data_IF_138633928251
#
_entry.id   IF_138633928251
#
_cell.length_a   1.000
_cell.length_b   1.000
_cell.length_c   1.000
_cell.angle_alpha   90.00
_cell.angle_beta   90.00
_cell.angle_gamma   90.00
#
_symmetry.space_group_name_H-M   'P 1'
#
loop_
_entity.id
_entity.type
_entity.pdbx_description
1 polymer ?
#
# COMPACT_ATOMS: atom_id res chain seq x y z
N UNK A 1 -19.60 17.60 -11.19
CA UNK A 1 -20.22 18.10 -12.57
C UNK A 1 -21.22 18.01 -12.57
N UNK A 2 -22.22 18.98 -13.35
CA UNK A 2 -23.58 19.92 -13.01
C UNK A 2 -24.18 19.81 -14.66
N UNK A 3 -25.11 19.07 -14.79
CA UNK A 3 -26.47 19.37 -16.21
C UNK A 3 -27.58 20.77 -15.68
N UNK A 4 -26.87 21.01 -16.59
CA UNK A 4 -27.91 22.86 -16.38
C UNK A 4 -29.15 22.92 -17.36
N UNK A 5 -28.79 21.90 -18.34
CA UNK A 5 -29.82 22.25 -18.97
C UNK A 5 -29.65 21.10 -20.29
N UNK A 6 -30.56 20.73 -21.42
CA UNK A 6 -30.14 19.52 -22.52
C UNK A 6 -29.11 19.92 -23.21
N UNK A 7 -28.51 20.94 -23.16
CA UNK A 7 -27.08 21.91 -24.04
C UNK A 7 -25.70 22.19 -23.21
N UNK A 8 -25.91 21.83 -21.71
CA UNK A 8 -24.42 22.69 -20.83
C UNK A 8 -24.84 22.09 -20.00
N UNK A 9 -23.43 21.52 -19.60
CA UNK A 9 -22.55 20.48 -18.96
C UNK A 9 -21.55 21.87 -18.61
N UNK A 10 -21.55 21.66 -17.22
CA UNK A 10 -20.87 22.84 -15.84
C UNK A 10 -19.69 21.52 -15.59
N UNK A 11 -18.51 21.28 -15.56
CA UNK A 11 -17.72 20.50 -15.21
C UNK A 11 -16.10 21.25 -15.05
N UNK A 12 -15.81 21.14 -13.58
CA UNK A 12 -14.42 21.64 -13.55
C UNK A 12 -13.67 20.51 -13.21
N UNK A 13 -11.83 21.10 -13.84
CA UNK A 13 -10.64 20.22 -14.01
C UNK A 13 -10.16 21.11 -13.02
N UNK A 14 -9.12 20.29 -11.75
CA UNK A 14 -7.86 20.64 -11.63
C UNK A 14 -7.04 21.57 -12.34
N UNK A 15 -6.94 22.82 -12.75
CA UNK A 15 -5.83 23.09 -13.27
C UNK A 15 -5.20 23.89 -12.32
N UNK A 16 -3.84 23.88 -11.37
CA UNK A 16 -3.30 24.46 -10.69
C UNK A 16 -3.26 25.79 -11.23
N UNK A 17 -3.81 26.55 -10.78
CA UNK A 17 -3.27 28.34 -10.97
C UNK A 17 -1.75 28.49 -10.11
N UNK A 18 -0.99 28.72 -10.81
CA UNK A 18 0.28 29.10 -10.30
C UNK A 18 1.59 29.21 -11.31
N UNK A 19 1.91 27.48 -11.37
CA UNK A 19 3.22 27.63 -11.58
C UNK A 19 3.70 26.49 -12.37
N UNK A 20 3.19 25.64 -12.58
CA UNK A 20 3.98 24.49 -14.16
C UNK A 20 2.73 24.52 -14.63
N UNK A 21 3.45 24.65 -16.31
CA UNK A 21 2.31 24.96 -17.91
C UNK A 21 1.89 23.22 -18.12
N UNK A 22 2.73 22.30 -17.30
CA UNK A 22 1.78 20.92 -17.10
C UNK A 22 0.79 20.48 -16.82
N UNK A 23 0.06 20.18 -17.32
CA UNK A 23 -1.02 19.11 -16.53
C UNK A 23 -1.24 18.08 -16.62
N UNK A 24 -0.47 17.60 -15.29
CA UNK A 24 -0.04 16.13 -14.93
C UNK A 24 -1.31 14.90 -15.11
N UNK A 25 -2.63 15.30 -14.98
CA UNK A 25 -3.91 14.84 -14.62
C UNK A 25 -4.22 14.39 -16.78
N UNK A 26 -3.75 15.60 -17.69
CA UNK A 26 -3.99 15.94 -18.74
C UNK A 26 -5.51 15.65 -19.29
N UNK A 27 -6.32 15.46 -18.40
CA UNK A 27 -8.10 15.14 -18.19
C UNK A 27 -8.29 16.27 -19.66
N UNK A 28 -8.51 17.42 -19.24
CA UNK A 28 -9.17 18.85 -20.04
C UNK A 28 -8.14 18.18 -21.45
N UNK A 29 -6.95 17.77 -21.21
CA UNK A 29 -6.31 17.62 -23.07
C UNK A 29 -6.68 16.47 -23.92
N UNK A 30 -6.97 15.62 -22.99
CA UNK A 30 -6.97 14.47 -23.73
C UNK A 30 -8.83 14.47 -23.74
N UNK A 31 -9.67 15.12 -23.09
CA UNK A 31 -10.82 15.58 -23.43
C UNK A 31 -11.58 16.17 -24.93
N UNK A 32 -9.88 17.04 -24.45
CA UNK A 32 -10.28 18.10 -25.71
C UNK A 32 -9.80 17.18 -27.28
N UNK A 33 -8.58 16.67 -27.24
CA UNK A 33 -8.14 15.81 -28.05
C UNK A 33 -8.90 14.80 -28.37
N UNK A 34 -10.01 14.09 -28.05
CA UNK A 34 -11.13 12.99 -28.13
C UNK A 34 -12.39 13.94 -28.76
N UNK A 35 -12.75 15.26 -28.25
CA UNK A 35 -13.52 15.83 -28.96
C UNK A 35 -13.05 16.36 -30.36
N UNK A 36 -11.91 17.09 -30.55
CA UNK A 36 -11.60 17.23 -31.76
C UNK A 36 -11.55 15.99 -32.67
N UNK A 37 -11.56 14.78 -32.17
CA UNK A 37 -11.19 13.55 -33.20
C UNK A 37 -12.45 12.76 -33.46
N UNK A 38 -13.76 13.41 -32.32
CA UNK A 38 -14.64 12.64 -32.89
C UNK A 38 -15.62 12.97 -34.04
N UNK A 39 -16.40 11.88 -34.32
CA UNK A 39 -16.89 12.24 -35.62
C UNK A 39 -18.48 12.78 -35.16
N UNK A 40 -19.00 13.76 -36.24
CA UNK A 40 -20.28 14.14 -36.65
C UNK A 40 -21.39 14.06 -35.52
N UNK A 41 -21.42 12.81 -35.52
CA UNK A 41 -22.91 11.79 -34.44
C UNK A 41 -22.59 11.20 -33.53
N UNK A 42 -21.00 11.24 -32.83
CA UNK A 42 -20.65 10.63 -31.41
C UNK A 42 -20.98 11.16 -30.48
N UNK A 43 -21.42 12.08 -30.07
CA UNK A 43 -21.99 12.98 -29.02
C UNK A 43 -23.36 13.52 -29.79
N UNK A 44 -24.20 12.69 -29.20
CA UNK A 44 -25.89 13.25 -29.63
C UNK A 44 -26.64 13.67 -28.17
N UNK A 45 -26.07 13.66 -26.67
CA UNK A 45 -26.58 14.58 -25.80
C UNK A 45 -25.34 15.27 -24.79
N UNK A 46 -25.82 15.97 -24.13
CA UNK A 46 -25.20 16.09 -22.58
C UNK A 46 -24.77 15.55 -22.15
N UNK A 47 -25.66 14.16 -22.02
CA UNK A 47 -25.35 13.20 -21.60
C UNK A 47 -24.37 11.92 -21.81
N UNK A 48 -24.36 12.26 -22.90
CA UNK A 48 -22.71 11.69 -23.69
C UNK A 48 -21.40 12.60 -23.19
N UNK A 49 -22.00 13.45 -23.65
CA UNK A 49 -20.62 14.24 -22.96
C UNK A 49 -20.26 13.47 -21.40
N UNK A 50 -21.31 13.93 -20.79
CA UNK A 50 -20.87 13.58 -19.21
C UNK A 50 -20.42 12.34 -19.30
N UNK A 51 -20.57 11.66 -19.88
CA UNK A 51 -20.47 10.17 -20.10
C UNK A 51 -18.85 10.35 -20.13
N UNK A 52 -18.73 10.81 -21.41
CA UNK A 52 -17.57 10.71 -22.08
C UNK A 52 -16.45 11.35 -20.93
N UNK A 53 -16.77 12.88 -20.24
CA UNK A 53 -16.05 12.93 -18.76
C UNK A 53 -16.02 11.97 -17.79
N UNK A 54 -16.80 11.12 -17.57
CA UNK A 54 -16.47 10.03 -16.51
C UNK A 54 -16.07 8.95 -17.01
N UNK A 55 -15.49 8.36 -18.19
CA UNK A 55 -14.75 7.73 -18.67
C UNK A 55 -13.25 7.89 -18.75
N UNK A 56 -13.28 9.50 -19.41
CA UNK A 56 -11.85 10.08 -19.39
C UNK A 56 -11.30 10.15 -18.00
N UNK A 57 -11.85 10.80 -17.07
CA UNK A 57 -11.57 10.89 -15.31
C UNK A 57 -11.10 9.44 -14.77
N UNK A 58 -11.97 8.21 -15.70
CA UNK A 58 -11.48 7.39 -14.98
C UNK A 58 -10.50 6.05 -15.46
N UNK A 59 -10.04 6.82 -16.77
CA UNK A 59 -9.28 6.39 -17.54
C UNK A 59 -7.76 6.85 -17.90
N UNK A 60 -7.31 8.05 -16.91
CA UNK A 60 -5.86 8.81 -16.35
C UNK A 60 -5.35 8.09 -16.16
N UNK A 61 -5.28 7.06 -15.18
CA UNK A 61 -4.68 6.44 -14.06
C UNK A 61 -3.91 5.04 -15.10
N UNK A 62 -5.11 4.46 -16.26
CA UNK A 62 -5.56 3.00 -17.22
C UNK A 62 -4.67 3.33 -18.57
N UNK A 63 -4.25 4.25 -19.35
CA UNK A 63 -4.35 4.11 -20.38
C UNK A 63 -3.11 3.96 -20.77
N UNK A 64 -2.72 2.49 -21.77
CA UNK A 64 -1.84 2.17 -21.99
C UNK A 64 -1.33 2.60 -23.42
N UNK A 65 -2.48 3.35 -24.17
CA UNK A 65 -2.07 3.88 -25.15
C UNK A 65 -0.97 5.26 -25.51
N UNK A 66 -0.92 5.96 -24.68
CA UNK A 66 -0.23 7.06 -24.10
C UNK A 66 1.45 7.53 -24.10
N UNK A 67 2.30 6.72 -24.81
CA UNK A 67 3.74 6.50 -24.99
C UNK A 67 4.05 8.37 -24.93
N UNK A 68 2.94 9.10 -25.15
CA UNK A 68 3.69 10.32 -25.21
C UNK A 68 3.93 11.43 -23.91
N UNK A 69 3.01 10.89 -22.59
CA UNK A 69 2.74 11.83 -21.68
C UNK A 69 3.64 11.07 -21.00
N UNK A 70 4.73 11.43 -19.74
CA UNK A 70 5.07 10.35 -18.48
C UNK A 70 3.95 10.21 -17.68
N UNK A 71 3.06 9.48 -17.80
CA UNK A 71 2.16 8.89 -17.00
C UNK A 71 2.17 7.53 -16.56
N UNK A 72 2.27 7.22 -15.24
CA UNK A 72 2.66 6.03 -14.55
C UNK A 72 1.35 5.55 -15.00
N UNK A 73 2.30 4.00 -16.26
CA UNK A 73 1.22 2.76 -16.60
C UNK A 73 0.85 2.19 -14.87
N UNK A 74 -0.14 2.23 -14.46
CA UNK A 74 -0.63 1.90 -12.86
C UNK A 74 -0.37 0.19 -12.78
N UNK A 75 -1.07 -0.64 -13.99
CA UNK A 75 -0.52 -1.77 -13.54
C UNK A 75 0.61 -2.39 -14.04
N UNK A 76 1.37 -1.99 -14.86
CA UNK A 76 2.69 -2.40 -15.53
C UNK A 76 3.72 -2.42 -14.10
N UNK A 77 3.46 -1.02 -13.70
CA UNK A 77 4.38 -0.69 -12.39
C UNK A 77 4.34 -1.47 -11.18
N UNK A 78 2.76 -1.75 -10.86
CA UNK A 78 2.37 -2.81 -9.74
C UNK A 78 3.12 -4.16 -10.04
N UNK A 79 2.41 -4.87 -11.15
CA UNK A 79 3.31 -6.04 -11.78
C UNK A 79 4.86 -6.20 -11.76
N UNK A 80 5.39 -4.95 -12.23
CA UNK A 80 7.21 -5.04 -11.86
C UNK A 80 7.32 -4.78 -10.48
N UNK A 81 6.83 -4.32 -9.64
CA UNK A 81 7.11 -3.94 -7.72
C UNK A 81 7.09 -5.33 -7.45
N UNK A 82 5.87 -6.16 -7.57
CA UNK A 82 4.90 -7.84 -7.34
C UNK A 82 6.68 -8.71 -7.75
N UNK A 83 6.77 -8.06 -8.98
CA UNK A 83 7.95 -9.51 -9.56
C UNK A 83 9.35 -9.05 -9.00
N UNK A 84 9.41 -7.70 -8.62
CA UNK A 84 11.11 -7.33 -8.16
C UNK A 84 10.84 -8.02 -6.99
N UNK A 85 9.89 -7.95 -5.66
CA UNK A 85 10.02 -8.39 -4.58
C UNK A 85 10.03 -9.70 -4.89
N UNK A 86 9.31 -10.24 -5.46
CA UNK A 86 8.82 -11.94 -5.68
C UNK A 86 10.52 -12.55 -6.77
N UNK A 87 11.17 -11.70 -6.91
CA UNK A 87 12.60 -12.19 -7.47
C UNK A 87 13.75 -12.03 -5.97
N UNK A 88 13.59 -11.22 -5.46
CA UNK A 88 14.62 -10.84 -4.67
C UNK A 88 14.23 -11.90 -3.39
N UNK A 89 12.82 -12.66 -3.36
CA UNK A 89 12.62 -13.43 -2.26
C UNK A 89 12.83 -14.84 -2.72
N UNK A 90 13.11 -15.09 -3.59
CA UNK A 90 13.31 -16.39 -4.52
C UNK A 90 15.26 -16.07 -4.36
N UNK A 91 15.86 -15.09 -4.38
CA UNK A 91 17.05 -15.23 -4.10
C UNK A 91 17.62 -15.23 -2.73
N UNK A 92 16.58 -15.00 -1.78
CA UNK A 92 16.38 -14.97 -0.08
C UNK A 92 16.53 -16.21 0.13
N UNK A 93 15.47 -17.38 -0.53
CA UNK A 93 15.41 -18.71 -0.35
C UNK A 93 16.59 -19.35 -0.93
N UNK A 94 16.78 -19.43 -2.17
CA UNK A 94 18.36 -19.53 -1.98
C UNK A 94 19.63 -19.60 -1.34
N UNK A 95 19.92 -18.26 -1.03
CA UNK A 95 20.60 -17.78 0.11
C UNK A 95 20.73 -19.08 1.28
N UNK A 96 19.10 -19.04 1.95
CA UNK A 96 18.85 -19.61 3.01
C UNK A 96 19.15 -21.52 2.77
N UNK A 97 18.67 -21.58 1.63
CA UNK A 97 19.13 -23.31 2.08
C UNK A 97 20.68 -23.45 1.57
N UNK A 98 21.39 -22.96 0.74
CA UNK A 98 22.55 -22.78 0.47
C UNK A 98 23.33 -23.20 1.86
N UNK A 99 22.96 -22.13 2.45
CA UNK A 99 23.59 -21.71 4.05
C UNK A 99 22.89 -22.76 5.10
N UNK A 100 21.78 -23.41 4.94
CA UNK A 100 21.04 -24.35 5.69
C UNK A 100 22.03 -25.90 5.41
N UNK A 101 22.10 -26.07 4.26
CA UNK A 101 23.38 -27.42 3.23
C UNK A 101 24.69 -26.98 4.42
N UNK A 102 25.58 -25.80 4.04
CA UNK A 102 26.80 -25.63 4.59
C UNK A 102 26.62 -25.45 6.09
N UNK A 103 25.75 -24.76 6.91
CA UNK A 103 25.63 -25.93 8.27
C UNK A 103 25.70 -27.24 8.43
N UNK A 104 24.67 -27.78 7.98
CA UNK A 104 24.70 -29.17 7.92
C UNK A 104 26.36 -30.02 7.84
N UNK A 105 26.66 -29.41 6.57
CA UNK A 105 28.29 -29.76 6.63
C UNK A 105 29.15 -29.78 8.17
N UNK A 106 28.76 -28.48 8.63
CA UNK A 106 29.65 -28.22 9.90
C UNK A 106 29.28 -28.72 10.81
N UNK A 107 28.17 -28.96 11.17
CA UNK A 107 27.35 -29.86 11.85
C UNK A 107 28.54 -31.52 12.49
N UNK A 108 28.17 -32.07 10.75
CA UNK A 108 28.46 -33.19 10.47
C UNK A 108 29.81 -33.54 10.46
N UNK A 109 30.99 -32.86 10.09
CA UNK A 109 32.25 -32.33 10.77
C UNK A 109 32.89 -31.42 11.96
N UNK A 110 32.90 -31.82 13.11
CA UNK A 110 33.79 -31.34 14.48
C UNK A 110 34.99 -30.82 14.16
N UNK A 111 35.24 -30.27 12.92
CA UNK A 111 36.75 -30.17 12.67
C UNK A 111 37.80 -28.50 12.24
N UNK A 112 37.85 -27.53 13.33
CA UNK A 112 38.42 -26.27 12.37
C UNK A 112 37.81 -25.26 11.58
N UNK A 113 36.77 -25.43 11.20
CA UNK A 113 36.22 -24.35 10.71
C UNK A 113 35.97 -23.11 11.93
N UNK A 114 36.10 -21.97 11.01
CA UNK A 114 35.92 -20.65 11.85
C UNK A 114 34.16 -20.38 12.09
N UNK A 115 33.82 -20.75 13.85
CA UNK A 115 32.57 -20.54 14.02
C UNK A 115 31.92 -18.89 13.22
N UNK A 116 33.13 -18.05 12.86
CA UNK A 116 32.98 -16.61 12.75
C UNK A 116 31.78 -16.17 11.48
N UNK A 117 32.27 -17.54 10.47
CA UNK A 117 31.63 -17.18 9.29
C UNK A 117 29.80 -17.33 8.94
N UNK A 118 29.69 -18.09 10.03
CA UNK A 118 28.05 -18.75 10.40
C UNK A 118 27.51 -17.74 11.27
N UNK A 119 28.14 -16.29 11.46
CA UNK A 119 26.98 -15.92 12.44
C UNK A 119 26.83 -14.56 11.94
N UNK A 120 27.17 -13.73 10.89
CA UNK A 120 26.65 -12.50 10.27
C UNK A 120 25.40 -12.60 9.57
N UNK A 121 25.23 -13.49 8.13
CA UNK A 121 23.87 -13.27 7.76
C UNK A 121 22.74 -14.04 7.51
N UNK A 122 22.64 -14.30 9.03
CA UNK A 122 21.34 -15.21 9.35
C UNK A 122 20.68 -14.65 10.56
N UNK A 123 21.40 -13.74 11.49
CA UNK A 123 20.38 -12.45 12.02
C UNK A 123 20.87 -11.47 11.69
N UNK A 124 21.10 -11.18 10.58
CA UNK A 124 21.01 -10.12 10.08
C UNK A 124 19.01 -9.94 8.98
N UNK A 125 18.47 -9.59 10.05
CA UNK A 125 16.68 -9.64 9.38
C UNK A 125 16.72 -8.69 8.29
N UNK A 126 17.52 -7.77 8.61
CA UNK A 126 16.66 -6.38 8.21
C UNK A 126 16.59 -6.67 6.96
N UNK A 127 17.53 -7.05 5.64
CA UNK A 127 16.69 -7.48 4.34
C UNK A 127 15.64 -7.81 4.12
N UNK A 128 15.03 -9.39 4.83
CA UNK A 128 13.83 -9.63 4.71
C UNK A 128 12.82 -8.28 5.16
N UNK A 129 12.82 -8.14 6.35
CA UNK A 129 12.17 -7.36 7.00
C UNK A 129 11.51 -6.12 6.25
N UNK A 130 12.39 -5.72 5.23
CA UNK A 130 12.19 -4.48 4.27
C UNK A 130 11.80 -4.91 3.18
N UNK A 131 11.77 -6.13 2.65
CA UNK A 131 11.41 -7.01 1.74
C UNK A 131 10.01 -7.24 2.09
N UNK A 132 9.60 -7.30 3.46
CA UNK A 132 7.78 -7.70 3.83
C UNK A 132 7.49 -6.63 3.90
N UNK A 133 8.14 -5.56 4.35
CA UNK A 133 7.60 -4.11 4.34
C UNK A 133 7.34 -3.35 2.70
N UNK A 134 7.84 -3.57 2.18
CA UNK A 134 8.41 -3.27 0.53
C UNK A 134 6.75 -3.99 -0.19
N UNK A 135 6.23 -5.19 0.37
CA UNK A 135 5.48 -5.79 -0.42
C UNK A 135 4.02 -5.57 0.82
N UNK A 136 3.98 -5.27 1.50
CA UNK A 136 2.43 -4.81 2.61
C UNK A 136 2.47 -3.13 2.13
N UNK A 137 3.44 -2.50 1.64
CA UNK A 137 3.48 -1.44 1.19
C UNK A 137 2.55 -1.22 -0.08
N UNK A 138 2.84 -2.25 -0.86
CA UNK A 138 2.49 -2.38 -2.05
C UNK A 138 1.03 -2.74 -2.29
N UNK A 139 0.85 -3.39 -1.14
CA UNK A 139 -0.48 -4.02 -0.94
C UNK A 139 -1.83 -2.58 -0.44
N UNK A 140 -1.02 -1.78 0.73
CA UNK A 140 -1.98 -1.08 0.80
C UNK A 140 -2.12 -0.12 -0.04
N UNK A 141 -1.34 -0.30 -1.21
CA UNK A 141 -1.05 1.14 -2.43
C UNK A 141 -2.07 0.59 -3.44
N UNK A 142 -2.17 -1.21 -3.47
CA UNK A 142 -3.22 -1.16 -4.39
C UNK A 142 -4.35 -1.58 -3.78
N UNK A 143 -4.82 -1.97 -2.71
CA UNK A 143 -6.35 -1.38 -2.12
C UNK A 143 -6.98 -0.06 -2.00
N UNK A 144 -5.89 0.66 -1.98
CA UNK A 144 -6.61 2.24 -1.93
C UNK A 144 -6.90 2.71 -3.56
N UNK A 145 -5.78 1.86 -4.55
CA UNK A 145 -6.82 2.03 -5.70
C UNK A 145 -7.28 1.38 -6.36
N UNK A 146 -7.87 -0.08 -5.66
CA UNK A 146 -9.06 -0.35 -5.71
C UNK A 146 -10.50 0.38 -5.17
N UNK A 147 -9.99 1.34 -4.19
CA UNK A 147 -11.46 2.21 -3.68
C UNK A 147 -11.51 2.77 -4.30
N UNK A 148 -10.47 3.31 -4.96
CA UNK A 148 -10.75 4.55 -5.83
C UNK A 148 -11.41 4.59 -7.22
N UNK A 149 -10.75 3.08 -7.56
CA UNK A 149 -11.93 2.82 -9.11
C UNK A 149 -13.05 2.57 -8.90
N UNK A 150 -13.63 2.00 -7.44
CA UNK A 150 -14.94 1.66 -7.05
C UNK A 150 -15.54 2.65 -7.04
N UNK A 151 -15.12 3.68 -6.23
CA UNK A 151 -15.83 4.64 -5.92
C UNK A 151 -16.48 5.24 -7.51
N UNK A 152 -15.27 5.28 -8.36
CA UNK A 152 -15.78 6.04 -9.86
C UNK A 152 -16.76 5.20 -10.44
N UNK A 153 -16.87 4.14 -9.91
CA UNK A 153 -18.14 2.96 -11.03
C UNK A 153 -19.09 2.97 -10.00
N UNK A 154 -19.01 3.79 -8.61
CA UNK A 154 -20.33 3.81 -7.47
C UNK A 154 -20.59 5.30 -8.35
N UNK A 155 -20.33 6.34 -8.99
CA UNK A 155 -20.00 8.01 -9.51
C UNK A 155 -20.41 7.52 -10.97
N UNK A 156 -20.33 6.58 -11.57
CA UNK A 156 -20.78 6.28 -12.76
C UNK A 156 -22.61 5.56 -12.58
N UNK A 157 -22.77 4.57 -12.10
CA UNK A 157 -23.69 4.00 -11.49
C UNK A 157 -24.60 5.26 -11.04
N UNK A 158 -24.33 5.93 -10.28
CA UNK A 158 -25.19 6.85 -10.02
C UNK A 158 -25.50 7.84 -10.81
N UNK A 159 -24.68 8.14 -11.98
CA UNK A 159 -24.71 9.07 -13.07
C UNK A 159 -25.74 8.39 -14.05
N UNK A 160 -25.87 7.18 -14.08
CA UNK A 160 -26.99 6.69 -15.04
C UNK A 160 -28.53 5.99 -14.39
N UNK A 161 -28.38 6.61 -13.15
CA UNK A 161 -29.55 6.15 -12.57
C UNK A 161 -30.18 7.81 -12.66
N UNK A 162 -29.74 8.70 -12.39
CA UNK A 162 -30.11 9.73 -12.57
C UNK A 162 -30.25 10.13 -14.00
N UNK A 163 -30.04 9.68 -15.03
CA UNK A 163 -30.18 10.22 -16.46
C UNK A 163 -31.01 9.07 -16.83
N UNK A 164 -31.58 7.62 -16.35
CA UNK A 164 -32.80 6.71 -16.39
C UNK A 164 -33.81 7.73 -15.50
N UNK A 165 -33.31 8.32 -14.64
CA UNK A 165 -34.93 8.83 -14.26
C UNK A 165 -35.32 10.16 -14.75
N UNK A 166 -34.38 11.59 -14.82
CA UNK A 166 -34.58 12.18 -15.82
C UNK A 166 -35.46 11.77 -17.11
N UNK A 167 -35.03 11.13 -17.82
CA UNK A 167 -35.87 10.31 -19.26
C UNK A 167 -36.93 9.68 -18.66
N UNK A 168 -36.90 9.29 -17.89
CA UNK A 168 -38.39 8.79 -17.31
C UNK A 168 -39.48 9.74 -16.95
N UNK A 169 -39.33 10.49 -16.19
CA UNK A 169 -39.98 11.38 -15.94
C UNK A 169 -40.69 12.09 -16.73
N UNK A 170 -39.58 12.42 -17.81
CA UNK A 170 -40.13 13.08 -19.56
C UNK A 170 -40.76 12.03 -19.96
N UNK A 171 -41.16 11.38 -19.79
CA UNK A 171 -42.01 9.57 -20.52
C UNK A 171 -43.56 10.28 -19.79
N UNK A 172 -42.97 10.22 -18.50
CA UNK A 172 -44.66 10.07 -17.84
C UNK A 172 -45.66 11.61 -17.93
N UNK A 173 -44.53 12.90 -18.39
CA UNK A 173 -45.31 14.34 -18.72
C UNK A 173 -46.01 14.03 -20.33
N UNK A 174 -45.38 13.35 -21.13
CA UNK A 174 -46.06 12.71 -22.16
C UNK A 174 -47.68 12.19 -22.49
N UNK A 175 -47.91 11.38 -21.28
CA UNK A 175 -49.10 10.85 -20.83
C UNK A 175 -50.00 12.06 -20.04
N UNK A 176 -49.61 12.94 -19.15
CA UNK A 176 -50.22 13.88 -18.80
C UNK A 176 -50.84 14.76 -19.50
N UNK A 177 -49.71 15.32 -20.72
CA UNK A 177 -50.59 16.51 -22.12
C UNK A 177 -51.54 15.50 -22.68
N UNK A 178 -51.41 14.33 -23.01
CA UNK A 178 -52.04 13.62 -23.87
C UNK A 178 -53.67 13.53 -23.20
N UNK A 179 -53.11 13.07 -21.95
CA UNK A 179 -54.59 13.01 -21.06
C UNK A 179 -55.48 14.66 -20.95
N UNK A 180 -54.48 15.64 -20.60
CA UNK A 180 -55.45 16.86 -20.93
C UNK A 180 -55.69 17.19 -21.66
N UNK A 181 -55.15 16.77 -23.23
CA UNK A 181 -55.99 17.13 -24.05
C UNK A 181 -57.24 16.45 -24.06
N UNK A 182 -57.29 15.00 -24.21
CA UNK A 182 -58.62 14.61 -24.14
C UNK A 182 -59.42 14.90 -23.23
N UNK A 183 -59.13 15.32 -21.99
CA UNK A 183 -60.13 15.87 -21.05
C UNK A 183 -60.96 17.28 -21.34
N UNK A 184 -59.76 18.15 -22.43
CA UNK A 184 -60.64 19.46 -22.76
C UNK A 184 -61.50 19.28 -23.76
N UNK A 185 -61.06 18.54 -24.26
CA UNK A 185 -62.28 18.26 -25.22
C UNK A 185 -63.67 17.83 -25.58
N UNK A 186 -64.15 17.83 -24.07
CA UNK A 186 -65.23 17.64 -23.89
C UNK A 186 -66.46 18.47 -23.29
N UNK A 187 -67.30 18.73 -23.57
CA UNK A 187 -68.52 20.14 -22.68
C UNK A 187 -68.04 21.36 -22.74
N UNK A 188 -68.82 22.32 -22.89
CA UNK A 188 -70.19 22.82 -23.72
C UNK A 188 -70.33 24.11 -23.75
N UNK A 189 -71.36 24.33 -24.31
CA UNK A 189 -72.14 25.57 -24.86
C UNK A 189 -73.00 26.09 -23.57
N UNK A 190 -73.04 27.18 -23.18
CA UNK A 190 -74.67 27.86 -22.79
C UNK A 190 -74.64 28.58 -21.74
N UNK A 191 -75.19 29.50 -21.86
CA UNK A 191 -75.10 31.59 -21.62
C UNK A 191 -75.48 31.32 -19.84
N UNK A 192 -74.96 32.13 -19.09
CA UNK A 192 -75.60 33.72 -18.78
C UNK A 192 -75.29 34.31 -17.52
N UNK A 193 -75.13 35.74 -17.39
CA UNK A 193 -75.21 35.84 -16.19
C UNK A 193 -73.51 37.05 -15.67
N UNK A 194 -73.87 38.69 -15.81
CA UNK A 194 -73.18 40.14 -15.49
C UNK A 194 -72.08 39.97 -14.49
N UNK A 195 -71.92 41.00 -14.90
CA UNK A 195 -70.51 41.74 -14.41
C UNK A 195 -70.86 42.45 -13.10
N UNK A 196 -70.11 43.27 -12.37
CA UNK A 196 -68.53 44.14 -12.74
C UNK A 196 -67.49 43.90 -11.66
N UNK A 197 -66.57 44.46 -12.35
CA UNK A 197 -65.06 44.27 -11.83
C UNK A 197 -65.25 45.16 -10.40
N UNK A 198 -64.04 45.32 -9.71
CA UNK A 198 -63.59 46.56 -9.12
C UNK A 198 -61.85 46.43 -9.33
N UNK A 199 -61.20 47.31 -10.13
CA UNK A 199 -59.64 47.73 -9.99
C UNK A 199 -58.78 48.05 -8.69
N UNK A 200 -57.77 47.50 -8.61
CA UNK A 200 -57.07 48.11 -7.72
C UNK A 200 -55.54 48.37 -8.28
N UNK A 201 -54.93 49.50 -8.63
CA UNK A 201 -53.53 49.39 -9.01
C UNK A 201 -52.24 49.79 -7.69
N UNK A 202 -51.53 48.43 -8.12
CA UNK A 202 -50.02 49.05 -7.22
C UNK A 202 -49.46 48.73 -8.22
N UNK A 203 -48.17 49.79 -8.47
CA UNK A 203 -47.25 49.73 -9.08
C UNK A 203 -45.97 48.88 -8.25
N UNK A 204 -44.85 48.20 -8.99
CA UNK A 204 -43.75 47.59 -8.79
C UNK A 204 -42.68 47.35 -10.38
N UNK A 205 -41.62 47.99 -10.58
CA UNK A 205 -41.21 47.70 -11.55
C UNK A 205 -39.79 46.42 -12.14
N UNK A 206 -40.48 45.61 -12.12
CA UNK A 206 -39.57 44.03 -12.06
C UNK A 206 -38.93 44.10 -13.89
N UNK A 207 -37.66 44.42 -13.87
CA UNK A 207 -36.79 44.75 -15.12
C UNK A 207 -37.27 43.24 -15.97
N UNK A 208 -37.79 43.40 -17.13
CA UNK A 208 -37.64 42.15 -17.99
C UNK A 208 -36.91 40.86 -17.99
N UNK A 209 -37.53 39.73 -17.29
CA UNK A 209 -36.88 38.40 -17.32
C UNK A 209 -37.43 38.17 -19.16
N UNK A 210 -37.03 38.53 -19.83
CA UNK A 210 -36.83 37.94 -21.23
C UNK A 210 -36.96 35.99 -20.77
N UNK A 211 -37.87 35.47 -21.00
CA UNK A 211 -38.72 34.26 -21.25
C UNK A 211 -37.16 33.82 -22.20
N UNK A 212 -35.68 32.68 -21.35
CA UNK A 212 -34.99 32.01 -22.21
C UNK A 212 -36.42 31.23 -23.24
N UNK A 213 -35.89 30.97 -24.59
CA UNK A 213 -37.11 30.31 -25.55
C UNK A 213 -36.82 28.75 -25.36
N UNK A 214 -37.61 28.01 -24.97
CA UNK A 214 -37.75 26.77 -24.56
C UNK A 214 -36.87 25.72 -25.23
N UNK A 215 -36.06 25.33 -25.47
CA UNK A 215 -34.82 24.64 -25.91
C UNK A 215 -35.97 23.20 -26.73
N UNK A 216 -36.04 23.80 -28.31
CA UNK A 216 -36.82 22.94 -29.12
C UNK A 216 -36.77 21.72 -29.45
N UNK A 217 -35.53 20.75 -29.02
CA UNK A 217 -34.60 19.76 -29.75
C UNK A 217 -35.36 18.09 -28.81
N UNK A 218 -35.86 18.17 -28.02
CA UNK A 218 -36.87 17.01 -27.45
C UNK A 218 -38.03 17.11 -28.30
N UNK A 219 -38.59 17.67 -29.11
CA UNK A 219 -40.14 17.47 -29.46
C UNK A 219 -40.76 16.26 -30.21
N UNK A 220 -39.25 15.32 -30.89
CA UNK A 220 -39.72 14.21 -30.97
C UNK A 220 -39.48 12.65 -30.29
N UNK A 221 -40.27 11.84 -29.88
CA UNK A 221 -40.26 10.92 -28.95
C UNK A 221 -39.54 9.70 -29.38
N UNK A 222 -39.32 9.71 -30.92
CA UNK A 222 -38.58 8.86 -31.31
C UNK A 222 -36.97 9.15 -31.42
N UNK A 223 -37.08 10.07 -31.60
CA UNK A 223 -34.91 10.50 -31.52
C UNK A 223 -34.98 10.42 -30.07
N UNK A 224 -35.83 10.88 -28.97
CA UNK A 224 -35.43 10.75 -27.49
C UNK A 224 -34.99 9.03 -27.11
N UNK A 225 -35.95 8.13 -27.55
CA UNK A 225 -35.82 7.16 -27.50
C UNK A 225 -34.21 6.15 -27.96
N UNK A 226 -34.20 7.27 -29.22
CA UNK A 226 -32.73 6.57 -29.87
C UNK A 226 -31.54 7.18 -29.12
N UNK A 227 -31.55 8.09 -28.78
CA UNK A 227 -30.27 8.66 -27.45
C UNK A 227 -30.88 8.18 -26.35
N UNK A 228 -31.67 7.73 -25.84
CA UNK A 228 -31.77 6.98 -24.48
C UNK A 228 -30.72 5.73 -24.70
N UNK A 229 -31.54 4.78 -25.81
CA UNK A 229 -30.79 3.34 -26.06
C UNK A 229 -29.08 3.66 -26.85
N UNK A 230 -28.65 4.87 -26.80
CA UNK A 230 -27.20 5.34 -27.52
C UNK A 230 -26.49 5.54 -25.83
N UNK A 231 -26.92 6.21 -25.61
CA UNK A 231 -26.46 6.41 -24.13
C UNK A 231 -26.31 5.07 -23.13
N UNK A 232 -27.65 4.56 -23.17
CA UNK A 232 -27.57 2.90 -22.43
C UNK A 232 -26.58 2.23 -22.69
N UNK A 233 -26.43 2.07 -24.30
CA UNK A 233 -24.99 1.51 -24.39
C UNK A 233 -23.57 1.30 -24.05
N UNK A 234 -23.34 2.60 -24.46
CA UNK A 234 -22.04 3.77 -24.09
C UNK A 234 -21.75 3.54 -22.63
N UNK A 235 -22.86 3.42 -21.60
CA UNK A 235 -22.90 3.23 -20.15
C UNK A 235 -22.61 1.95 -19.96
N UNK A 236 -23.07 1.15 -20.36
CA UNK A 236 -22.81 -0.50 -20.29
C UNK A 236 -21.17 -0.54 -20.54
N UNK A 237 -20.34 -0.25 -21.74
CA UNK A 237 -19.59 -0.24 -22.31
C UNK A 237 -18.24 0.30 -21.60
N UNK A 238 -18.38 1.67 -21.11
CA UNK A 238 -17.35 2.27 -19.37
C UNK A 238 -17.79 1.65 -18.40
N UNK A 239 -18.69 0.84 -17.96
CA UNK A 239 -19.31 0.36 -16.68
C UNK A 239 -18.20 -1.38 -17.13
N UNK A 240 -18.41 -1.52 -18.20
CA UNK A 240 -17.88 -3.11 -18.29
C UNK A 240 -16.24 -2.46 -18.37
N UNK A 241 -15.79 -1.97 -18.81
CA UNK A 241 -14.40 -1.59 -18.58
C UNK A 241 -14.14 -0.68 -17.66
N UNK A 242 -14.85 -0.43 -16.49
CA UNK A 242 -14.18 -0.05 -15.11
C UNK A 242 -14.53 -1.72 -14.33
N UNK A 243 -15.27 -2.48 -14.21
CA UNK A 243 -15.16 -3.45 -14.02
C UNK A 243 -14.34 -4.19 -14.24
N UNK A 244 -13.50 -4.41 -15.55
CA UNK A 244 -12.34 -4.97 -15.84
C UNK A 244 -11.55 -4.99 -15.13
N UNK A 245 -11.00 -3.43 -15.39
CA UNK A 245 -10.00 -3.05 -14.23
C UNK A 245 -10.06 -3.40 -12.77
N UNK A 246 -11.67 -3.05 -11.83
CA UNK A 246 -11.35 -3.72 -10.86
C UNK A 246 -11.11 -5.03 -10.79
N UNK A 247 -11.11 -6.02 -11.28
CA UNK A 247 -10.60 -7.06 -12.00
C UNK A 247 -9.16 -6.94 -11.83
N UNK A 248 -8.81 -6.75 -12.41
CA UNK A 248 -6.89 -6.93 -12.76
C UNK A 248 -6.23 -5.97 -11.58
N UNK A 249 -7.00 -5.13 -10.98
CA UNK A 249 -5.92 -4.52 -9.53
C UNK A 249 -6.43 -5.92 -8.78
N UNK A 250 -7.69 -6.74 -8.59
CA UNK A 250 -7.81 -7.37 -7.47
C UNK A 250 -6.92 -8.92 -7.60
N UNK A 251 -6.31 -8.85 -9.03
CA UNK A 251 -5.85 -9.90 -9.28
C UNK A 251 -4.34 -9.53 -9.34
N UNK A 252 -3.85 -8.17 -9.32
CA UNK A 252 -2.63 -7.67 -8.61
C UNK A 252 -2.14 -7.90 -7.16
N UNK A 253 -3.58 -7.45 -6.71
CA UNK A 253 -3.30 -7.47 -4.93
C UNK A 253 -3.27 -9.35 -4.99
N UNK A 254 -3.81 -10.36 -4.98
CA UNK A 254 -4.08 -11.52 -4.42
C UNK A 254 -2.62 -11.80 -5.43
N UNK A 255 -1.79 -11.56 -6.21
CA UNK A 255 -0.73 -11.51 -6.87
C UNK A 255 0.20 -11.01 -5.51
N UNK A 256 0.57 -9.44 -5.13
CA UNK A 256 0.86 -9.68 -4.21
C UNK A 256 0.51 -9.88 -2.53
N UNK A 257 -0.52 -10.62 -2.47
CA UNK A 257 -0.80 -11.37 -0.92
C UNK A 257 0.03 -12.38 -1.06
N UNK A 258 -0.05 -13.07 -1.83
CA UNK A 258 0.74 -14.92 -2.44
C UNK A 258 2.46 -14.32 -2.08
N UNK A 259 3.02 -13.30 -2.48
CA UNK A 259 4.48 -13.03 -2.56
C UNK A 259 4.59 -12.86 -0.68
N UNK A 260 3.13 -11.70 -0.32
CA UNK A 260 3.65 -11.58 1.50
C UNK A 260 3.61 -12.31 1.95
N UNK A 261 2.82 -13.66 1.83
CA UNK A 261 2.90 -14.72 2.46
C UNK A 261 4.29 -15.94 2.31
N UNK A 262 4.31 -15.81 1.18
CA UNK A 262 5.96 -16.37 0.77
C UNK A 262 6.85 -15.54 1.55
N UNK A 263 7.29 -14.32 1.59
CA UNK A 263 7.84 -13.20 2.49
C UNK A 263 8.22 -13.49 3.97
N UNK A 264 6.85 -13.74 4.35
CA UNK A 264 6.71 -14.32 5.90
C UNK A 264 7.31 -15.60 6.02
N UNK A 265 6.76 -16.07 5.60
CA UNK A 265 7.42 -17.76 5.56
C UNK A 265 8.87 -17.65 5.21
N UNK A 266 9.09 -17.38 4.59
CA UNK A 266 10.97 -16.71 4.12
C UNK A 266 11.35 -16.69 5.90
N UNK A 267 10.88 -15.67 6.01
CA UNK A 267 11.17 -14.63 7.99
C UNK A 267 11.16 -15.70 8.74
N UNK A 268 10.22 -16.36 8.61
CA UNK A 268 9.66 -17.26 9.72
C UNK A 268 10.88 -18.53 9.23
N UNK A 269 11.30 -18.98 8.68
CA UNK A 269 12.34 -19.94 8.36
C UNK A 269 13.75 -19.91 9.12
N UNK A 270 13.93 -18.13 8.72
CA UNK A 270 15.53 -17.55 8.85
C UNK A 270 15.00 -17.21 10.95
N UNK A 271 14.44 -17.29 11.10
CA UNK A 271 14.15 -17.05 12.75
C UNK A 271 14.15 -18.27 13.07
N UNK A 272 13.47 -19.43 12.74
CA UNK A 272 13.47 -20.59 12.86
C UNK A 272 14.95 -21.65 13.25
N UNK A 273 15.95 -21.03 11.87
CA UNK A 273 16.94 -21.83 12.22
C UNK A 273 17.94 -20.68 12.55
N UNK A 274 17.95 -19.43 12.93
CA UNK A 274 18.91 -18.82 13.83
C UNK A 274 18.87 -18.99 15.51
N UNK A 275 17.55 -19.77 15.66
CA UNK A 275 16.91 -19.69 16.87
C UNK A 275 17.75 -21.47 16.99
N UNK A 276 18.30 -22.03 16.27
CA UNK A 276 18.54 -23.53 16.15
C UNK A 276 20.00 -23.71 15.89
N UNK A 277 20.37 -22.10 15.57
CA UNK A 277 22.27 -21.92 15.33
C UNK A 277 22.29 -21.72 16.71
N UNK A 278 21.78 -20.25 17.31
CA UNK A 278 22.20 -19.62 18.74
C UNK A 278 22.16 -21.19 20.06
N UNK A 279 21.20 -22.14 19.66
CA UNK A 279 20.81 -23.22 20.73
C UNK A 279 22.24 -23.78 21.14
N UNK A 280 22.83 -24.20 19.48
CA UNK A 280 23.92 -24.42 19.27
C UNK A 280 24.94 -24.14 19.65
N UNK A 281 25.38 -23.01 19.73
CA UNK A 281 26.35 -21.64 19.72
C UNK A 281 26.86 -22.05 21.05
N UNK A 282 25.65 -21.99 22.25
CA UNK A 282 25.49 -21.94 23.60
C UNK A 282 25.69 -23.43 24.10
N UNK A 283 25.26 -24.80 23.40
CA UNK A 283 26.11 -26.07 23.61
C UNK A 283 27.77 -26.08 23.40
N UNK A 284 27.90 -25.76 22.40
CA UNK A 284 29.63 -25.61 22.45
C UNK A 284 30.31 -24.28 23.01
N UNK A 285 29.51 -23.22 23.47
CA UNK A 285 30.32 -22.68 24.49
C UNK A 285 30.18 -23.01 25.83
N UNK A 286 29.17 -23.58 26.07
CA UNK A 286 29.10 -24.59 27.71
C UNK A 286 29.53 -25.94 27.60
N UNK A 287 30.25 -26.41 26.73
CA UNK A 287 31.56 -27.63 26.35
C UNK A 287 32.50 -26.89 27.06
N UNK A 288 32.89 -25.79 26.14
CA UNK A 288 34.68 -25.23 26.15
C UNK A 288 34.36 -24.47 27.61
N UNK A 289 33.19 -24.01 28.54
CA UNK A 289 33.05 -23.68 29.45
C UNK A 289 33.46 -24.89 30.74
N UNK A 290 32.97 -25.47 30.13
CA UNK A 290 33.28 -27.47 31.37
C UNK A 290 34.72 -27.19 30.95
N UNK A 291 35.19 -27.35 29.80
CA UNK A 291 36.62 -27.95 29.82
C UNK A 291 37.51 -26.98 30.66
N UNK A 292 37.11 -25.57 30.21
CA UNK A 292 38.03 -24.50 30.99
C UNK A 292 37.39 -24.13 32.62
N UNK A 293 36.90 -24.88 33.07
CA UNK A 293 36.35 -25.14 34.50
C UNK A 293 37.56 -26.15 35.03
N UNK A 294 37.01 -27.39 34.23
CA UNK A 294 38.45 -28.52 34.47
C UNK A 294 40.03 -27.91 34.71
N UNK A 295 40.33 -27.23 33.78
CA UNK A 295 41.54 -26.01 33.50
C UNK A 295 42.01 -25.51 35.17
N UNK A 296 41.03 -24.59 35.33
CA UNK A 296 40.63 -23.86 36.82
C UNK A 296 41.21 -24.94 37.87
N UNK A 297 40.36 -25.87 37.94
CA UNK A 297 40.09 -26.85 38.83
C UNK A 297 41.39 -27.96 38.98
N UNK A 298 41.91 -28.15 38.25
CA UNK A 298 43.62 -28.69 37.87
C UNK A 298 44.53 -27.81 38.62
N UNK A 299 44.96 -26.34 38.32
CA UNK A 299 45.49 -25.30 38.83
C UNK A 299 45.06 -25.36 40.56
N UNK A 300 43.68 -25.30 40.64
CA UNK A 300 43.61 -25.04 41.94
C UNK A 300 44.19 -25.93 42.69
N UNK A 301 43.77 -27.05 42.56
CA UNK A 301 44.45 -28.79 43.48
C UNK A 301 46.00 -28.27 43.67
N UNK A 302 46.86 -28.49 42.19
CA UNK A 302 48.03 -27.91 42.03
C UNK A 302 48.40 -26.75 43.63
N UNK A 303 47.63 -25.74 43.07
CA UNK A 303 48.03 -24.61 44.13
C UNK A 303 47.97 -25.15 45.56
N UNK A 304 46.83 -25.64 45.73
CA UNK A 304 46.52 -25.87 47.30
C UNK A 304 47.34 -26.94 47.78
N UNK A 305 47.61 -27.82 46.89
CA UNK A 305 49.04 -28.86 47.85
C UNK A 305 50.60 -28.16 47.75
N UNK A 306 50.80 -27.29 46.56
CA UNK A 306 51.90 -26.84 46.51
C UNK A 306 52.08 -25.92 47.30
N UNK A 307 51.48 -24.92 47.68
CA UNK A 307 51.65 -23.80 48.33
C UNK A 307 51.94 -23.77 49.91
N UNK A 308 51.05 -24.71 50.57
CA UNK A 308 51.66 -24.95 51.86
C UNK A 308 52.90 -25.71 52.00
N UNK A 309 53.04 -26.54 50.93
CA UNK A 309 54.94 -27.24 51.04
C UNK A 309 56.16 -26.43 50.83
N UNK A 310 55.66 -25.03 49.54
CA UNK A 310 56.02 -24.10 49.12
C UNK A 310 57.17 -22.98 50.30
N UNK A 311 55.88 -23.17 51.17
CA UNK A 311 56.06 -22.12 52.41
C UNK A 311 56.67 -22.51 52.97
N UNK A 312 56.51 -24.22 53.43
CA UNK A 312 57.27 -24.86 54.68
C UNK A 312 58.59 -25.02 53.95
N UNK A 313 59.20 -25.27 53.26
CA UNK A 313 60.31 -25.29 52.16
C UNK A 313 61.38 -24.32 52.61
N UNK A 314 60.87 -23.06 52.11
CA UNK A 314 60.81 -21.51 52.64
C UNK A 314 61.26 -21.36 53.40
N UNK A 315 60.63 -21.57 54.79
CA UNK A 315 60.54 -21.20 56.17
C UNK A 315 61.97 -22.21 56.42
N UNK A 316 62.20 -23.52 55.94
CA UNK A 316 63.58 -24.14 56.46
C UNK A 316 64.68 -23.75 55.54
N UNK A 317 64.85 -23.13 54.51
CA UNK A 317 65.55 -22.76 53.70
C UNK A 317 66.34 -21.09 54.33
N UNK A 318 65.36 -20.78 55.03
CA UNK A 318 65.96 -19.19 55.75
C UNK A 318 66.94 -19.73 56.59
N UNK A 319 67.95 -18.57 56.18
CA UNK A 319 69.17 -18.20 56.94
C UNK A 319 69.08 -18.48 58.64
N UNK A 320 68.24 -18.62 59.45
CA UNK A 320 67.78 -18.95 61.09
C UNK A 320 68.63 -19.24 61.47
N UNK A 321 69.23 -18.72 63.08
CA UNK A 321 69.70 -19.06 63.93
C UNK A 321 69.41 -20.01 64.50
N UNK A 322 68.44 -21.11 64.70
CA UNK A 322 67.53 -21.63 65.13
C UNK A 322 67.50 -23.33 64.18
N UNK A 323 67.82 -22.59 62.62
CA UNK A 323 67.93 -23.92 61.95
C UNK A 323 69.26 -24.53 61.28
N UNK A 324 70.29 -23.67 61.34
CA UNK A 324 71.44 -23.45 60.99
C UNK A 324 73.03 -22.74 61.95
N UNK A 325 74.11 -22.58 61.88
CA UNK A 325 75.21 -22.67 62.82
C UNK A 325 75.24 -21.37 62.53
N UNK A 326 75.13 -20.81 61.16
CA UNK A 326 75.28 -19.53 60.62
C UNK A 326 74.31 -18.08 60.43
N UNK A 327 73.54 -18.56 61.19
CA UNK A 327 72.08 -17.08 61.07
C UNK A 327 72.32 -16.25 61.67
N UNK A 328 72.03 -15.06 61.46
CA UNK A 328 72.00 -13.98 61.95
C UNK A 328 70.97 -12.91 63.41
N UNK A 329 70.10 -14.13 62.25
CA UNK A 329 68.26 -13.41 63.34
C UNK A 329 67.74 -14.61 64.03
N UNK A 330 66.82 -14.40 65.17
CA UNK A 330 66.05 -15.47 65.32
C UNK A 330 64.87 -15.48 64.74
N UNK A 331 64.43 -16.82 64.30
CA UNK A 331 63.14 -16.86 63.55
C UNK A 331 61.67 -16.16 63.87
N UNK A 332 61.53 -16.18 65.05
CA UNK A 332 60.56 -15.22 65.41
C UNK A 332 60.46 -13.75 65.19
N UNK A 333 62.13 -12.78 64.98
CA UNK A 333 62.81 -11.66 64.78
C UNK A 333 61.95 -11.16 62.74
N UNK A 334 62.90 -12.68 62.22
CA UNK A 334 62.55 -12.43 60.97
C UNK A 334 60.92 -12.76 60.78
N UNK A 335 59.99 -13.50 61.03
CA UNK A 335 58.65 -13.18 60.55
C UNK A 335 58.06 -12.51 61.24
N UNK A 336 58.02 -11.77 62.33
CA UNK A 336 57.74 -10.26 62.85
C UNK A 336 58.04 -9.13 62.00
N UNK A 337 59.01 -9.72 61.45
CA UNK A 337 59.50 -8.21 60.02
C UNK A 337 58.95 -8.37 58.90
N UNK A 338 58.81 -9.59 58.29
CA UNK A 338 57.94 -9.91 57.60
C UNK A 338 56.36 -10.07 57.95
N UNK A 339 55.46 -9.94 58.73
CA UNK A 339 54.20 -9.86 59.40
C UNK A 339 54.62 -8.07 59.04
N UNK A 340 55.59 -7.40 59.68
CA UNK A 340 55.20 -6.43 59.89
C UNK A 340 55.50 -5.66 58.55
N UNK A 341 56.16 -5.94 57.73
CA UNK A 341 56.50 -5.26 56.12
C UNK A 341 54.75 -5.31 55.69
N UNK A 342 54.45 -4.34 55.74
CA UNK A 342 52.56 -3.92 55.35
C UNK A 342 52.47 -3.73 54.03
N UNK A 343 51.98 -4.35 53.03
CA UNK A 343 52.37 -3.95 51.67
C UNK A 343 51.37 -2.58 51.26
N UNK A 344 52.41 -1.89 50.87
CA UNK A 344 52.26 -0.03 50.14
C UNK A 344 51.30 -0.71 49.20
#
# INVERSE_FOLDING_TARGET
MWVLDEKTLITSFPKRYGTQKYDYSGVHKAIRTKLDRARPNQIRSVFDLGLLVIDECSNTFFDRARKSDRQPQVIDQFSEAIGNVSRKETIAYDKLYKWTDNANLIYRRPGNSEMSELHVPLLDINPEAALHREIEDIKEELDIMIYVVRSHLFVLESFITHVKHMLDVYISDDIWGVLSEAISGASADTARGQMPSPSQNTTSPTPNARQAPQPTVYNDPEARKQIFRFFELNAKEVQTKIKWRIKELEQLRDSALSTCEGVKGLLALKQQQAGVVQAWMSLKQSEETVKQGRSIMLFTVVTIVFLPLTFTAAIFGMNALELGSNGSLKIGQEFATICKARPA
#
